data_IF_714236357766
#
_entry.id   IF_714236357766
#
_cell.length_a   1.000
_cell.length_b   1.000
_cell.length_c   1.000
_cell.angle_alpha   90.00
_cell.angle_beta   90.00
_cell.angle_gamma   90.00
#
_symmetry.space_group_name_H-M   'P 1'
#
loop_
_entity.id
_entity.type
_entity.pdbx_description
1 polymer ?
#
# COMPACT_ATOMS: atom_id res chain seq x y z
N UNK A 1 8.08 16.29 -0.43
CA UNK A 1 7.70 17.64 0.96
C UNK A 1 8.79 17.55 1.65
N UNK A 2 9.24 18.93 1.74
CA UNK A 2 10.42 19.55 3.10
C UNK A 2 9.47 19.37 4.49
N UNK A 3 10.67 18.90 5.13
CA UNK A 3 10.04 18.67 6.36
C UNK A 3 9.51 20.13 7.37
N UNK A 4 9.70 20.99 6.80
CA UNK A 4 9.69 22.25 6.75
C UNK A 4 7.87 22.70 6.99
N UNK A 5 7.67 22.18 5.55
CA UNK A 5 6.21 22.06 5.04
C UNK A 5 5.41 21.51 6.09
N UNK A 6 5.68 19.88 6.19
CA UNK A 6 5.09 18.80 6.77
C UNK A 6 4.50 19.23 7.96
N UNK A 7 5.73 19.67 9.07
CA UNK A 7 5.34 20.50 10.49
C UNK A 7 3.98 21.30 10.41
N UNK A 8 4.29 22.40 9.13
CA UNK A 8 3.46 23.94 9.16
C UNK A 8 1.71 23.26 8.44
N UNK A 9 1.88 22.29 7.59
CA UNK A 9 0.57 21.91 7.67
C UNK A 9 0.12 21.02 8.29
N UNK A 10 0.81 20.22 9.85
CA UNK A 10 0.18 19.08 10.78
C UNK A 10 0.80 18.20 10.20
N UNK A 11 1.24 17.85 9.39
CA UNK A 11 2.05 16.45 8.26
C UNK A 11 2.90 15.80 9.07
N UNK A 12 3.85 16.35 10.20
CA UNK A 12 4.87 15.68 10.91
C UNK A 12 5.04 14.48 10.47
N UNK A 13 4.09 13.66 11.09
CA UNK A 13 4.78 12.64 11.60
C UNK A 13 4.14 11.01 9.65
N UNK A 14 3.52 12.18 8.64
CA UNK A 14 3.64 11.50 7.48
C UNK A 14 5.02 11.54 6.52
N UNK A 15 5.51 10.36 6.67
CA UNK A 15 6.60 9.49 6.33
C UNK A 15 6.31 9.20 4.92
N UNK A 16 7.08 8.57 4.62
CA UNK A 16 7.48 8.10 2.92
C UNK A 16 7.27 6.61 2.97
N UNK A 17 7.52 6.16 4.11
CA UNK A 17 7.39 4.77 5.04
C UNK A 17 6.09 4.34 5.00
N UNK A 18 5.57 5.46 6.09
CA UNK A 18 3.54 5.35 6.16
C UNK A 18 2.93 5.36 4.73
N UNK A 19 3.42 6.60 3.84
CA UNK A 19 2.20 6.79 2.73
C UNK A 19 2.50 5.30 1.70
N UNK A 20 3.68 4.82 1.70
CA UNK A 20 4.34 3.43 0.67
C UNK A 20 3.63 2.42 1.64
N UNK A 21 3.46 1.80 2.78
CA UNK A 21 2.91 1.40 3.67
C UNK A 21 1.80 1.22 3.31
N UNK A 22 0.58 2.42 2.92
CA UNK A 22 -0.59 2.85 2.93
C UNK A 22 -1.06 2.08 1.49
N UNK A 23 -0.22 2.53 0.35
CA UNK A 23 -0.22 2.29 -0.93
C UNK A 23 -0.13 1.05 -0.78
N UNK A 24 0.88 0.12 -0.29
CA UNK A 24 0.95 -1.02 -0.54
C UNK A 24 -0.55 -1.91 -0.13
N UNK A 25 -0.82 -1.58 0.86
CA UNK A 25 -2.46 -2.05 1.87
C UNK A 25 -3.22 -2.09 0.55
N UNK A 26 -3.81 -1.23 0.13
CA UNK A 26 -4.96 -0.31 -0.56
C UNK A 26 -4.43 -1.23 -2.53
N UNK A 27 -3.36 -1.56 -2.60
CA UNK A 27 -2.54 -2.14 -3.95
C UNK A 27 -3.46 -3.76 -3.76
N UNK A 28 -2.81 -3.92 -2.49
CA UNK A 28 -3.61 -5.41 -2.65
C UNK A 28 -4.87 -5.73 -2.61
N UNK A 29 -5.91 -4.58 -1.58
CA UNK A 29 -6.89 -4.76 -1.49
C UNK A 29 -7.79 -4.69 -3.10
N UNK A 30 -6.92 -3.79 -3.65
CA UNK A 30 -7.42 -3.76 -5.43
C UNK A 30 -7.36 -4.86 -5.85
N UNK A 31 -6.21 -5.51 -5.83
CA UNK A 31 -6.16 -6.68 -6.63
C UNK A 31 -7.12 -7.84 -6.07
N UNK A 32 -7.44 -8.25 -4.93
CA UNK A 32 -8.70 -8.99 -4.01
C UNK A 32 -9.74 -8.54 -4.61
N UNK A 33 -10.59 -7.05 -4.41
CA UNK A 33 -11.60 -6.41 -4.92
C UNK A 33 -11.87 -6.71 -6.22
N UNK A 34 -11.07 -6.80 -7.09
CA UNK A 34 -11.18 -6.88 -8.67
C UNK A 34 -11.26 -7.98 -8.82
N UNK A 35 -10.51 -8.90 -8.46
CA UNK A 35 -10.69 -10.62 -9.02
C UNK A 35 -12.09 -10.99 -7.95
N UNK A 36 -12.45 -10.09 -7.24
CA UNK A 36 -13.97 -10.66 -6.71
C UNK A 36 -15.14 -10.09 -7.91
N UNK A 37 -14.92 -9.15 -8.13
CA UNK A 37 -15.82 -8.27 -8.90
C UNK A 37 -15.96 -9.35 -10.57
N UNK A 38 -14.90 -9.95 -10.56
CA UNK A 38 -14.45 -10.23 -12.54
C UNK A 38 -15.47 -11.70 -12.03
N UNK A 39 -15.06 -12.63 -10.57
CA UNK A 39 -16.18 -13.61 -10.58
C UNK A 39 -17.55 -13.28 -10.23
N UNK A 40 -18.22 -12.47 -10.11
CA UNK A 40 -19.11 -11.96 -9.59
C UNK A 40 -19.90 -11.61 -11.21
N UNK A 41 -19.09 -10.98 -12.28
CA UNK A 41 -19.83 -10.97 -13.06
C UNK A 41 -19.96 -11.32 -14.54
N UNK A 42 -20.94 -10.78 -15.15
CA UNK A 42 -21.20 -12.42 -16.35
C UNK A 42 -21.41 -11.49 -17.56
N UNK A 43 -21.20 -10.17 -17.71
CA UNK A 43 -21.56 -9.24 -18.95
C UNK A 43 -20.23 -9.06 -19.49
N UNK A 44 -19.64 -9.77 -20.86
CA UNK A 44 -18.52 -9.79 -21.32
C UNK A 44 -18.10 -8.69 -21.47
N UNK A 45 -18.55 -7.41 -21.75
CA UNK A 45 -17.64 -6.28 -21.79
C UNK A 45 -17.43 -5.70 -20.00
N UNK A 46 -18.05 -5.59 -19.64
CA UNK A 46 -17.48 -5.49 -17.94
C UNK A 46 -16.54 -6.63 -17.56
N UNK A 47 -16.64 -7.95 -17.82
CA UNK A 47 -15.48 -8.74 -17.40
C UNK A 47 -14.32 -8.79 -18.34
N UNK A 48 -14.24 -7.78 -19.36
CA UNK A 48 -13.03 -7.39 -20.13
C UNK A 48 -12.09 -6.27 -19.42
N UNK A 49 -13.32 -5.32 -18.99
CA UNK A 49 -12.74 -4.09 -18.32
C UNK A 49 -12.04 -4.21 -16.79
N UNK A 50 -12.35 -5.41 -16.07
CA UNK A 50 -12.13 -6.25 -14.82
C UNK A 50 -11.21 -6.43 -14.63
N UNK A 51 -10.77 -7.61 -16.09
CA UNK A 51 -9.49 -8.26 -16.38
C UNK A 51 -8.46 -6.82 -16.71
N UNK A 52 -8.72 -6.13 -16.82
CA UNK A 52 -7.40 -4.86 -17.33
C UNK A 52 -7.02 -4.70 -16.32
N UNK A 53 -8.44 -4.06 -15.15
CA UNK A 53 -8.30 -3.48 -14.01
C UNK A 53 -7.50 -4.11 -13.29
N UNK A 54 -7.65 -5.83 -12.86
CA UNK A 54 -6.90 -6.66 -12.53
C UNK A 54 -5.81 -6.84 -12.70
N UNK A 55 -5.12 -6.98 -13.79
CA UNK A 55 -3.73 -6.34 -14.89
C UNK A 55 -2.66 -5.71 -14.21
N UNK A 56 -3.73 -4.09 -14.15
CA UNK A 56 -3.30 -3.00 -14.20
C UNK A 56 -2.88 -2.79 -12.04
N UNK A 57 -3.91 -3.76 -11.26
CA UNK A 57 -3.81 -3.84 -9.82
C UNK A 57 -2.59 -4.71 -9.28
N UNK A 58 -2.17 -5.48 -10.33
CA UNK A 58 -0.77 -6.35 -10.13
C UNK A 58 -0.03 -6.24 -10.10
N UNK A 59 0.01 -5.26 -11.16
CA UNK A 59 1.10 -4.29 -11.83
C UNK A 59 1.62 -3.12 -10.80
N UNK A 60 0.83 -2.74 -10.04
CA UNK A 60 0.93 -1.78 -8.86
C UNK A 60 0.87 -2.17 -8.04
N UNK A 61 0.90 -3.48 -7.93
CA UNK A 61 1.51 -4.02 -6.62
C UNK A 61 3.11 -4.46 -6.69
N UNK A 62 3.36 -5.07 -7.63
CA UNK A 62 4.64 -5.26 -8.11
C UNK A 62 5.43 -3.62 -8.00
N UNK A 63 5.36 -2.83 -8.47
CA UNK A 63 5.94 -1.31 -8.49
C UNK A 63 6.24 -1.30 -7.06
N UNK A 64 5.19 -1.16 -6.47
CA UNK A 64 4.86 -0.69 -4.89
C UNK A 64 5.28 -1.24 -3.98
N UNK A 65 5.59 -2.98 -4.14
CA UNK A 65 6.38 -3.89 -3.28
C UNK A 65 8.11 -3.76 -3.31
N UNK A 66 7.91 -3.66 -4.75
CA UNK A 66 9.57 -3.76 -5.25
C UNK A 66 10.19 -1.89 -4.79
N UNK A 67 9.44 -1.17 -4.90
CA UNK A 67 9.83 -0.28 -3.87
C UNK A 67 10.37 -0.20 -2.86
N UNK A 68 9.25 -0.65 -2.04
CA UNK A 68 9.07 -0.40 -0.55
C UNK A 68 10.77 -1.47 0.22
N UNK A 69 10.64 -2.93 -0.40
CA UNK A 69 11.48 -3.59 -0.08
C UNK A 69 13.06 -3.00 -0.45
N UNK A 70 13.10 -2.70 -1.59
CA UNK A 70 14.17 -1.66 -1.90
C UNK A 70 14.52 -0.57 -0.71
N UNK A 71 13.92 0.02 0.10
CA UNK A 71 13.95 1.04 0.75
C UNK A 71 14.05 0.31 2.05
N UNK A 72 13.97 -1.24 2.53
CA UNK A 72 13.67 -1.25 3.92
C UNK A 72 12.51 -1.52 4.55
N UNK A 73 11.42 -0.61 3.80
CA UNK A 73 10.28 -1.11 4.71
C UNK A 73 9.82 -1.97 4.57
N UNK A 74 9.71 -2.67 4.03
CA UNK A 74 9.52 -4.36 3.70
C UNK A 74 10.35 -5.25 3.67
N UNK A 75 9.86 -6.52 4.37
CA UNK A 75 10.63 -7.64 4.01
C UNK A 75 9.93 -8.96 4.43
N UNK A 76 9.35 -9.11 3.60
CA UNK A 76 8.50 -10.55 3.17
C UNK A 76 8.86 -11.68 3.04
N UNK A 77 10.31 -11.56 3.36
CA UNK A 77 11.33 -13.11 3.42
C UNK A 77 11.34 -13.01 5.23
N UNK A 78 11.41 -11.98 6.08
CA UNK A 78 12.18 -12.29 7.16
C UNK A 78 10.98 -11.69 7.86
N UNK A 79 9.83 -12.55 8.56
CA UNK A 79 8.82 -12.34 9.08
C UNK A 79 9.11 -11.71 10.46
N UNK A 80 10.04 -11.85 11.41
CA UNK A 80 10.58 -11.62 12.69
C UNK A 80 11.30 -10.28 12.43
N UNK A 81 11.64 -9.78 11.58
CA UNK A 81 12.19 -8.39 11.45
C UNK A 81 11.28 -7.29 10.65
N UNK A 82 9.79 -8.00 9.70
CA UNK A 82 9.06 -7.18 9.29
C UNK A 82 7.83 -6.99 10.61
N UNK A 83 7.64 -8.11 11.82
CA UNK A 83 6.52 -7.43 12.92
C UNK A 83 7.66 -6.14 13.61
N UNK A 84 8.48 -6.50 13.96
CA UNK A 84 8.70 -5.24 14.40
C UNK A 84 9.22 -3.90 13.62
N UNK A 85 9.30 -3.80 12.15
CA UNK A 85 8.60 -3.00 11.28
C UNK A 85 7.39 -2.62 11.58
N UNK A 86 6.32 -3.18 11.36
CA UNK A 86 4.72 -3.33 11.70
C UNK A 86 4.70 -1.91 12.93
N UNK A 87 4.92 -2.94 14.06
CA UNK A 87 4.85 -2.46 15.51
C UNK A 87 5.53 -1.17 15.55
N UNK A 88 6.71 -0.26 15.34
CA UNK A 88 7.03 0.70 15.22
C UNK A 88 6.30 1.51 14.19
N UNK A 89 5.95 0.89 12.97
CA UNK A 89 5.08 2.04 12.07
C UNK A 89 3.65 2.33 12.82
N UNK A 90 3.03 1.25 13.15
CA UNK A 90 1.95 1.46 14.23
C UNK A 90 1.69 2.30 15.58
N UNK A 91 2.60 2.01 16.18
CA UNK A 91 3.02 3.27 17.05
C UNK A 91 3.50 4.92 16.65
N UNK A 92 4.22 4.75 15.38
CA UNK A 92 3.87 6.10 15.23
C UNK A 92 2.98 6.57 14.76
N UNK A 93 1.70 5.68 14.09
CA UNK A 93 0.51 6.08 13.51
C UNK A 93 -0.38 6.19 14.46
N UNK A 94 -0.05 5.71 15.94
CA UNK A 94 -0.80 6.58 17.17
C UNK A 94 -0.11 7.60 17.58
N UNK A 95 0.78 8.12 17.53
CA UNK A 95 1.81 9.32 18.09
C UNK A 95 1.15 10.60 17.27
N UNK A 96 0.70 9.99 15.88
CA UNK A 96 0.21 10.89 14.96
C UNK A 96 -1.14 11.83 15.52
N UNK A 97 -1.90 11.07 16.10
CA UNK A 97 -3.13 11.16 16.11
C UNK A 97 -3.30 12.21 17.76
N UNK A 98 -2.21 12.13 18.07
CA UNK A 98 -2.46 12.98 19.90
C UNK A 98 -1.72 14.29 19.68
#
# INVERSE_FOLDING_TARGET
MNEFLKTMTGMSGMTDQILATDFLISSKSGVINTAFALTESVTPELRGALREQLFAAIDSHEKISSYIISKGYYRPNEMKEQIQIDLTAAQDSLNLTQ
#
